data_IF_630251595657
#
_entry.id   IF_630251595657
#
_cell.length_a   1.000
_cell.length_b   1.000
_cell.length_c   1.000
_cell.angle_alpha   90.00
_cell.angle_beta   90.00
_cell.angle_gamma   90.00
#
_symmetry.space_group_name_H-M   'P 1'
#
loop_
_entity.id
_entity.type
_entity.pdbx_description
1 polymer ?
#
# COMPACT_ATOMS: atom_id res chain seq x y z
N UNK A 1 51.12 29.31 -33.29
CA UNK A 1 49.33 29.28 -33.62
C UNK A 1 49.25 29.46 -32.02
N UNK A 2 47.81 30.11 -32.00
CA UNK A 2 47.12 30.68 -31.07
C UNK A 2 45.88 29.32 -30.79
N UNK A 3 45.75 28.38 -29.37
CA UNK A 3 44.69 27.34 -29.29
C UNK A 3 43.19 28.73 -29.11
N UNK A 4 42.75 28.48 -29.80
CA UNK A 4 41.20 29.33 -29.60
C UNK A 4 40.51 27.79 -28.77
N UNK A 5 40.50 28.89 -27.08
CA UNK A 5 39.11 28.22 -26.22
C UNK A 5 38.01 28.48 -26.92
N UNK A 6 37.38 27.34 -27.59
CA UNK A 6 36.04 27.51 -27.50
C UNK A 6 34.78 28.05 -26.39
N UNK A 7 34.19 28.97 -26.80
CA UNK A 7 32.96 29.71 -25.73
C UNK A 7 31.98 28.53 -26.35
N UNK A 8 32.03 27.37 -25.43
CA UNK A 8 30.42 27.15 -25.81
C UNK A 8 29.05 27.75 -25.50
N UNK A 9 28.42 28.51 -26.26
CA UNK A 9 27.89 29.39 -26.73
C UNK A 9 26.59 28.51 -25.15
N UNK A 10 26.15 29.41 -24.66
CA UNK A 10 24.62 28.83 -23.83
C UNK A 10 23.50 28.42 -24.52
N UNK A 11 23.27 28.78 -25.74
CA UNK A 11 22.47 29.05 -26.57
C UNK A 11 22.67 27.28 -27.01
N UNK A 12 23.95 26.98 -27.48
CA UNK A 12 23.97 25.44 -27.80
C UNK A 12 23.73 24.35 -27.25
N UNK A 13 23.90 24.66 -25.84
CA UNK A 13 23.57 23.26 -24.93
C UNK A 13 21.89 23.41 -24.19
N UNK A 14 21.36 24.82 -24.21
CA UNK A 14 20.03 24.93 -24.14
C UNK A 14 19.06 24.39 -25.40
N UNK A 15 19.98 24.67 -26.51
CA UNK A 15 19.32 23.56 -27.98
C UNK A 15 19.32 22.19 -27.96
N UNK A 16 20.35 22.10 -27.23
CA UNK A 16 20.39 20.55 -27.08
C UNK A 16 19.82 19.50 -25.80
N UNK A 17 19.47 20.27 -24.94
CA UNK A 17 18.45 20.09 -23.70
C UNK A 17 17.08 19.71 -24.12
N UNK A 18 16.68 21.17 -25.26
CA UNK A 18 15.54 20.80 -25.86
C UNK A 18 14.95 19.57 -26.53
N UNK A 19 16.10 19.34 -27.10
CA UNK A 19 16.23 17.92 -28.31
C UNK A 19 16.53 16.28 -27.88
N UNK A 20 16.78 16.68 -26.17
CA UNK A 20 16.70 15.62 -25.41
C UNK A 20 15.64 15.23 -25.01
N UNK A 21 14.73 16.13 -24.42
CA UNK A 21 13.36 15.98 -23.83
C UNK A 21 12.33 15.22 -24.35
N UNK A 22 12.71 13.82 -25.49
CA UNK A 22 11.60 13.42 -26.58
C UNK A 22 11.80 12.19 -25.10
N UNK A 23 10.47 12.19 -24.21
CA UNK A 23 10.72 11.09 -23.79
C UNK A 23 10.78 9.59 -24.56
N UNK A 24 11.25 9.32 -25.19
CA UNK A 24 11.14 7.52 -26.48
C UNK A 24 11.04 6.72 -25.25
N UNK A 25 10.05 6.19 -24.33
CA UNK A 25 9.35 5.41 -24.10
C UNK A 25 9.02 4.33 -25.26
N UNK A 26 9.53 4.29 -26.13
CA UNK A 26 9.16 2.89 -27.49
C UNK A 26 9.38 1.13 -26.89
N UNK A 27 8.30 1.03 -25.98
CA UNK A 27 8.44 -0.29 -25.95
C UNK A 27 8.55 -0.78 -27.31
N UNK A 28 9.23 -1.33 -27.80
CA UNK A 28 9.64 -2.43 -28.78
C UNK A 28 9.21 -3.91 -28.82
N UNK A 29 7.66 -4.00 -29.36
CA UNK A 29 7.24 -5.19 -29.16
C UNK A 29 7.24 -5.48 -30.86
N UNK A 30 8.07 -6.83 -30.84
CA UNK A 30 8.96 -7.11 -32.18
C UNK A 30 8.03 -7.49 -33.37
N UNK A 31 7.07 -6.60 -34.21
CA UNK A 31 6.52 -7.20 -35.16
C UNK A 31 6.79 -8.30 -35.70
N UNK A 32 6.95 -9.46 -35.27
CA UNK A 32 7.65 -10.95 -36.26
C UNK A 32 6.19 -11.43 -36.44
N UNK A 33 5.63 -11.00 -37.98
CA UNK A 33 4.85 -12.06 -38.54
C UNK A 33 3.85 -13.13 -37.93
N UNK A 34 2.83 -13.19 -38.24
CA UNK A 34 1.84 -13.90 -38.30
C UNK A 34 1.90 -15.23 -37.29
N UNK A 35 0.62 -14.85 -36.01
CA UNK A 35 0.54 -15.62 -35.10
C UNK A 35 -1.15 -15.30 -34.63
N UNK A 36 -1.53 -16.33 -35.26
CA UNK A 36 -3.53 -15.95 -34.85
C UNK A 36 -3.78 -15.10 -33.77
N UNK A 37 -4.84 -13.97 -34.07
CA UNK A 37 -5.28 -13.03 -32.72
C UNK A 37 -5.68 -14.40 -31.52
N UNK A 38 -5.07 -14.12 -30.35
CA UNK A 38 -5.47 -14.87 -29.47
C UNK A 38 -6.07 -13.56 -28.86
N UNK A 39 -7.38 -13.45 -28.80
CA UNK A 39 -8.22 -12.48 -28.07
C UNK A 39 -7.12 -12.43 -26.68
N UNK A 40 -7.25 -11.61 -26.61
CA UNK A 40 -6.49 -11.03 -25.18
C UNK A 40 -7.38 -11.17 -24.27
N UNK A 41 -7.86 -12.42 -23.69
CA UNK A 41 -8.62 -12.84 -22.70
C UNK A 41 -8.81 -11.61 -21.58
N UNK A 42 -9.83 -11.07 -21.93
CA UNK A 42 -10.32 -9.49 -20.85
C UNK A 42 -9.80 -10.30 -19.38
N UNK A 43 -8.67 -9.85 -18.99
CA UNK A 43 -8.10 -9.81 -17.74
C UNK A 43 -8.81 -10.10 -16.25
N UNK A 44 -9.09 -11.12 -16.61
CA UNK A 44 -10.54 -11.49 -15.43
C UNK A 44 -9.92 -10.52 -14.00
N UNK A 45 -10.50 -9.27 -13.83
CA UNK A 45 -9.75 -8.56 -12.71
C UNK A 45 -9.64 -9.86 -11.71
N UNK A 46 -8.19 -9.57 -11.20
CA UNK A 46 -7.90 -10.74 -10.21
C UNK A 46 -8.71 -10.74 -9.15
N UNK A 47 -9.28 -11.74 -8.89
CA UNK A 47 -10.28 -12.45 -7.81
C UNK A 47 -9.82 -12.11 -6.40
N UNK A 48 -10.17 -10.71 -6.06
CA UNK A 48 -9.71 -10.89 -4.35
C UNK A 48 -10.08 -12.14 -3.52
N UNK A 49 -9.25 -12.17 -3.02
CA UNK A 49 -9.08 -13.38 -1.48
C UNK A 49 -10.48 -12.58 -0.82
N UNK A 50 -11.29 -13.28 -0.40
CA UNK A 50 -12.03 -13.03 0.92
C UNK A 50 -11.45 -12.49 1.54
N UNK A 51 -12.05 -11.73 2.86
CA UNK A 51 -11.78 -11.56 4.38
C UNK A 51 -11.42 -12.69 4.92
N UNK A 52 -10.95 -13.00 5.49
CA UNK A 52 -10.69 -14.73 6.30
C UNK A 52 -10.83 -13.94 7.90
N UNK A 53 -11.57 -13.81 8.94
CA UNK A 53 -11.28 -14.34 10.55
C UNK A 53 -11.21 -15.35 10.75
N UNK A 54 -9.89 -16.03 11.21
CA UNK A 54 -9.46 -17.54 11.20
C UNK A 54 -10.64 -18.32 10.55
N UNK A 55 -11.83 -19.09 11.04
CA UNK A 55 -12.42 -19.62 9.98
C UNK A 55 -13.62 -19.18 8.71
N UNK A 56 -13.83 -18.00 9.22
CA UNK A 56 -14.93 -17.60 9.03
C UNK A 56 -14.56 -16.03 8.23
N UNK A 57 -15.67 -15.74 6.99
CA UNK A 57 -15.34 -14.76 6.05
C UNK A 57 -16.23 -13.49 7.16
N UNK A 58 -14.95 -12.97 7.78
CA UNK A 58 -15.12 -10.97 8.02
C UNK A 58 -15.97 -10.45 7.61
N UNK A 59 -17.07 -10.40 8.63
CA UNK A 59 -18.20 -9.00 8.79
C UNK A 59 -18.40 -8.10 8.88
N UNK A 60 -17.67 -6.70 8.91
CA UNK A 60 -17.33 -5.54 9.52
C UNK A 60 -18.71 -5.11 9.86
N UNK A 61 -18.89 -4.76 10.61
CA UNK A 61 -19.85 -4.01 11.88
C UNK A 61 -19.74 -2.44 11.25
N UNK A 62 -20.33 -1.75 10.55
CA UNK A 62 -20.17 -0.34 10.06
C UNK A 62 -20.65 0.39 10.81
N UNK A 63 -21.70 0.02 11.96
CA UNK A 63 -22.86 0.68 12.74
C UNK A 63 -22.85 1.48 13.89
N UNK A 64 -20.97 1.92 13.67
CA UNK A 64 -20.74 3.03 14.69
C UNK A 64 -21.13 4.61 14.74
N UNK A 65 -22.51 4.58 15.32
CA UNK A 65 -23.28 5.92 15.34
C UNK A 65 -22.24 7.20 16.26
N UNK A 66 -21.37 6.52 16.69
CA UNK A 66 -20.55 7.73 17.59
C UNK A 66 -19.17 7.65 17.65
N UNK A 67 -18.63 8.23 17.97
CA UNK A 67 -17.21 8.25 18.13
C UNK A 67 -16.78 8.01 19.38
N UNK A 68 -16.16 7.16 19.88
CA UNK A 68 -15.20 7.50 21.56
C UNK A 68 -15.30 8.87 22.03
N UNK A 69 -15.33 8.39 23.63
CA UNK A 69 -15.60 9.69 24.42
C UNK A 69 -14.15 10.42 24.78
N UNK A 70 -12.87 9.49 25.04
CA UNK A 70 -11.58 9.97 24.98
C UNK A 70 -11.09 10.46 23.13
N UNK A 71 -12.38 10.01 22.04
CA UNK A 71 -11.90 10.49 20.77
C UNK A 71 -12.02 12.03 20.43
N UNK A 72 -11.55 12.74 19.25
CA UNK A 72 -11.86 13.44 18.80
C UNK A 72 -13.17 13.48 18.17
N UNK A 73 -14.08 14.39 17.31
CA UNK A 73 -15.34 14.43 16.52
C UNK A 73 -14.31 13.68 14.89
N UNK A 74 -15.02 12.98 14.09
CA UNK A 74 -14.77 12.72 13.34
C UNK A 74 -14.03 13.80 12.54
N UNK A 75 -13.24 13.63 11.50
CA UNK A 75 -12.51 14.12 10.59
C UNK A 75 -12.30 13.62 9.10
N UNK A 76 -13.15 12.76 8.96
CA UNK A 76 -13.29 11.89 7.71
C UNK A 76 -14.89 12.06 7.42
N UNK A 77 -15.76 12.03 6.38
CA UNK A 77 -17.17 12.09 6.16
C UNK A 77 -17.36 10.13 6.59
N UNK A 78 -18.40 10.15 6.73
CA UNK A 78 -18.75 8.01 6.70
C UNK A 78 -19.01 7.48 5.49
N UNK A 79 -18.71 6.38 5.48
CA UNK A 79 -18.24 5.92 4.50
C UNK A 79 -17.16 5.74 3.59
N UNK A 80 -15.91 6.98 3.65
CA UNK A 80 -14.92 7.31 3.58
C UNK A 80 -14.43 6.07 3.22
N UNK A 81 -14.19 4.84 3.96
CA UNK A 81 -13.19 3.11 3.92
C UNK A 81 -13.65 2.88 2.61
N UNK A 82 -14.88 3.35 1.81
CA UNK A 82 -15.36 2.67 0.44
C UNK A 82 -14.79 3.01 -0.89
N UNK A 83 -14.00 3.73 -0.63
CA UNK A 83 -12.74 4.04 -1.69
C UNK A 83 -11.69 4.61 -1.43
N UNK A 84 -11.20 3.92 -0.37
CA UNK A 84 -9.69 4.00 0.60
C UNK A 84 -9.09 3.17 0.11
N UNK A 85 -7.97 3.32 -1.12
CA UNK A 85 -7.01 3.04 -1.73
C UNK A 85 -6.67 1.86 -2.94
N UNK A 86 -6.77 0.67 -2.26
CA UNK A 86 -7.18 -0.17 -3.24
C UNK A 86 -7.58 -1.39 -2.70
N UNK A 87 -9.07 -1.50 -2.74
CA UNK A 87 -10.03 -1.43 -1.80
C UNK A 87 -10.97 -2.32 -2.91
N UNK A 88 -11.04 -2.77 -3.78
CA UNK A 88 -12.15 -2.80 -4.99
C UNK A 88 -13.33 -4.08 -4.26
N UNK A 89 -13.53 -4.79 -3.03
CA UNK A 89 -14.27 -5.40 -2.51
C UNK A 89 -15.20 -4.32 -1.73
N UNK A 90 -14.24 -2.85 -0.94
CA UNK A 90 -15.05 -1.81 -0.20
C UNK A 90 -15.20 -2.61 1.05
N UNK A 91 -14.45 -3.15 1.58
CA UNK A 91 -14.59 -3.99 2.85
C UNK A 91 -13.58 -3.13 4.06
N UNK A 92 -12.75 -2.26 3.41
CA UNK A 92 -11.54 -1.35 4.36
C UNK A 92 -10.80 -2.11 4.72
N UNK A 93 -10.02 -2.89 3.57
CA UNK A 93 -8.97 -3.48 3.56
C UNK A 93 -8.51 -3.37 2.29
N UNK A 94 -6.81 -2.89 2.67
CA UNK A 94 -6.10 -3.18 1.01
C UNK A 94 -6.14 -5.07 0.84
N UNK A 95 -6.25 -4.67 -1.07
CA UNK A 95 -6.07 -5.66 -1.46
C UNK A 95 -5.65 -7.04 -1.44
N UNK A 96 -3.98 -5.76 -1.31
CA UNK A 96 -3.07 -6.49 -1.64
C UNK A 96 -2.87 -7.26 0.04
N UNK A 97 -3.07 -6.86 0.75
CA UNK A 97 -3.06 -7.44 1.69
C UNK A 97 -3.70 -8.65 2.06
N UNK A 98 -4.94 -8.51 1.79
CA UNK A 98 -5.63 -9.62 1.00
C UNK A 98 -5.04 -11.03 0.86
N UNK A 99 -3.92 -10.67 -0.17
CA UNK A 99 -3.28 -11.44 -1.39
C UNK A 99 -2.38 -11.91 -0.33
N UNK A 100 -1.65 -11.25 0.15
CA UNK A 100 -0.73 -12.12 1.38
C UNK A 100 -1.12 -12.33 2.64
N UNK A 101 -2.18 -12.41 2.82
CA UNK A 101 -2.83 -13.40 4.27
C UNK A 101 -3.50 -14.42 3.52
N UNK A 102 -3.76 -14.52 1.93
CA UNK A 102 -4.43 -16.03 1.57
C UNK A 102 -2.93 -16.32 1.00
N UNK A 103 -1.84 -16.11 1.22
CA UNK A 103 -0.22 -16.85 0.54
C UNK A 103 -0.17 -16.82 -0.69
N UNK A 104 -1.22 -15.43 -1.81
CA UNK A 104 -0.82 -15.63 -2.95
C UNK A 104 0.04 -14.29 -3.42
N UNK A 105 0.62 -13.51 -2.65
CA UNK A 105 1.50 -12.69 -2.62
C UNK A 105 2.38 -12.57 -1.34
N UNK A 106 3.77 -12.55 -1.54
CA UNK A 106 4.72 -12.24 -0.74
C UNK A 106 4.93 -10.55 -0.31
N UNK A 107 5.23 -10.32 0.75
CA UNK A 107 5.24 -9.09 1.60
C UNK A 107 6.33 -8.24 0.97
N UNK A 108 6.29 -7.28 0.55
CA UNK A 108 7.34 -6.39 -0.56
C UNK A 108 8.08 -5.47 0.58
N UNK A 109 8.03 -5.37 1.78
CA UNK A 109 8.40 -4.45 2.73
C UNK A 109 9.88 -4.95 2.83
N UNK A 110 10.93 -3.70 2.24
CA UNK A 110 12.11 -4.12 2.47
C UNK A 110 12.62 -3.89 3.61
N UNK A 111 12.33 -3.44 4.97
CA UNK A 111 11.93 -3.69 6.27
C UNK A 111 11.49 -4.82 7.16
N UNK A 112 10.84 -6.16 6.20
CA UNK A 112 10.16 -6.94 6.89
C UNK A 112 11.34 -8.10 7.64
N UNK A 113 10.91 -8.41 8.63
CA UNK A 113 11.78 -9.67 9.43
C UNK A 113 10.77 -10.91 9.41
N UNK A 114 11.41 -12.14 9.18
CA UNK A 114 10.90 -13.22 8.97
C UNK A 114 10.05 -13.93 10.24
N UNK A 115 8.96 -13.57 10.28
CA UNK A 115 8.03 -14.54 10.72
C UNK A 115 8.44 -16.14 11.12
N UNK A 116 7.70 -16.75 12.02
CA UNK A 116 8.31 -17.89 12.53
C UNK A 116 7.41 -18.94 11.94
N UNK A 117 6.50 -18.17 10.92
CA UNK A 117 6.35 -19.16 9.45
C UNK A 117 7.42 -18.90 8.90
N UNK A 118 8.23 -18.74 8.52
CA UNK A 118 8.97 -18.92 7.22
C UNK A 118 8.68 -17.27 6.65
N UNK A 119 7.36 -16.73 6.27
CA UNK A 119 7.31 -15.78 5.90
C UNK A 119 7.70 -14.08 6.30
N UNK A 120 7.88 -13.33 5.15
CA UNK A 120 8.35 -11.79 5.52
C UNK A 120 7.15 -11.27 6.00
N UNK A 121 7.17 -10.63 7.23
CA UNK A 121 6.20 -9.27 7.98
C UNK A 121 5.67 -8.57 6.93
N UNK A 122 4.50 -8.04 7.37
CA UNK A 122 3.68 -7.17 6.63
C UNK A 122 3.82 -5.84 7.40
N UNK A 123 3.17 -5.02 6.77
CA UNK A 123 3.28 -3.52 7.51
C UNK A 123 1.80 -2.86 7.24
N UNK A 124 1.64 -2.94 8.14
CA UNK A 124 -0.04 -2.13 8.49
C UNK A 124 -0.23 -1.07 8.68
N UNK A 125 -0.71 -0.31 8.24
CA UNK A 125 -1.58 1.12 8.54
C UNK A 125 -2.76 1.18 8.66
N UNK A 126 -2.90 1.88 9.79
CA UNK A 126 -4.70 1.83 10.36
C UNK A 126 -4.77 3.50 10.21
N UNK A 127 -6.08 3.52 9.52
CA UNK A 127 -6.61 4.60 9.06
C UNK A 127 -7.92 5.21 10.01
N UNK A 128 -7.94 5.88 10.83
CA UNK A 128 -9.37 6.21 11.35
C UNK A 128 -10.01 7.52 11.51
N UNK A 129 -11.59 7.27 11.19
CA UNK A 129 -11.62 8.27 10.87
C UNK A 129 -12.40 9.58 11.37
N UNK A 130 -11.57 9.29 13.10
CA UNK A 130 -11.45 10.79 13.86
C UNK A 130 -9.65 10.51 14.36
N UNK A 131 -9.80 11.50 15.15
CA UNK A 131 -8.27 11.11 16.04
C UNK A 131 -8.00 9.81 17.01
N UNK A 132 -7.56 8.89 17.01
CA UNK A 132 -7.85 8.29 17.88
C UNK A 132 -7.51 8.02 19.11
N UNK A 133 -7.78 8.04 20.23
CA UNK A 133 -7.78 8.42 21.83
C UNK A 133 -7.29 7.43 22.37
N UNK A 134 -6.88 7.64 23.76
CA UNK A 134 -6.15 6.39 24.43
C UNK A 134 -6.71 4.76 24.56
N UNK A 135 -7.93 4.68 24.23
CA UNK A 135 -8.63 3.51 24.45
C UNK A 135 -8.59 3.01 23.16
N UNK A 136 -8.66 3.88 21.78
CA UNK A 136 -8.68 3.39 20.11
C UNK A 136 -7.15 2.70 20.42
N UNK A 137 -6.44 3.35 21.01
CA UNK A 137 -4.64 2.93 20.61
C UNK A 137 -4.24 1.24 21.39
N UNK A 138 -5.13 1.54 22.79
CA UNK A 138 -4.47 0.20 23.39
C UNK A 138 -5.80 -0.74 23.31
N UNK A 139 -6.97 -0.62 22.34
CA UNK A 139 -7.55 -1.42 21.85
C UNK A 139 -6.63 -2.24 20.68
N UNK A 140 -6.18 -1.44 19.94
CA UNK A 140 -5.65 -1.80 18.91
C UNK A 140 -4.36 -2.36 19.00
N UNK A 141 -3.59 -1.53 19.87
CA UNK A 141 -2.26 -2.32 20.20
C UNK A 141 -2.24 -4.43 20.91
N UNK A 142 -3.24 -4.23 21.90
CA UNK A 142 -3.46 -5.05 22.68
C UNK A 142 -4.19 -6.48 21.61
N UNK A 143 -4.79 -6.28 20.28
CA UNK A 143 -5.23 -7.16 19.43
C UNK A 143 -3.72 -7.23 18.41
N UNK A 144 -3.21 -6.71 18.21
CA UNK A 144 -2.04 -6.96 17.55
C UNK A 144 -0.84 -7.59 18.25
N UNK A 145 -0.71 -7.79 19.56
CA UNK A 145 -0.32 -8.10 20.05
C UNK A 145 -0.43 -9.74 20.62
N UNK A 146 -1.75 -9.86 20.87
CA UNK A 146 -2.21 -10.87 20.63
C UNK A 146 -2.64 -11.74 19.32
N UNK A 147 -2.17 -11.57 18.16
CA UNK A 147 -2.38 -11.74 17.38
C UNK A 147 -0.46 -12.16 16.56
N UNK A 148 0.61 -11.94 17.62
CA UNK A 148 1.83 -12.18 17.41
C UNK A 148 2.48 -11.11 17.21
N UNK A 149 2.20 -10.33 16.95
CA UNK A 149 3.17 -8.55 16.70
C UNK A 149 4.12 -8.65 18.15
N UNK A 150 5.02 -8.84 17.86
CA UNK A 150 5.74 -8.94 19.11
C UNK A 150 6.43 -7.55 18.89
N UNK A 151 6.89 -6.60 20.77
CA UNK A 151 7.74 -5.70 20.38
C UNK A 151 8.99 -5.45 20.38
N UNK A 152 9.72 -6.80 19.93
CA UNK A 152 11.08 -7.01 19.88
C UNK A 152 11.40 -7.12 18.31
N UNK A 153 11.16 -5.99 17.74
CA UNK A 153 12.00 -5.36 16.31
C UNK A 153 10.91 -4.98 15.19
N UNK A 154 9.50 -4.94 15.96
CA UNK A 154 8.21 -4.06 15.76
C UNK A 154 8.15 -2.99 16.32
N UNK A 155 7.72 -1.82 15.50
CA UNK A 155 7.43 -0.02 16.29
C UNK A 155 6.07 -0.32 15.89
N UNK A 156 5.68 0.35 17.11
CA UNK A 156 4.27 1.17 17.20
C UNK A 156 3.83 2.29 17.59
N UNK A 157 4.03 3.24 16.75
CA UNK A 157 3.77 4.63 16.60
C UNK A 157 2.06 5.40 16.13
N UNK A 158 1.99 6.23 17.08
CA UNK A 158 0.47 7.13 16.62
C UNK A 158 0.87 8.31 16.00
N UNK A 159 0.36 8.74 14.90
CA UNK A 159 0.42 9.79 14.04
C UNK A 159 -0.78 10.73 14.60
N UNK A 160 -0.13 12.24 15.25
CA UNK A 160 -1.72 12.80 14.97
C UNK A 160 -1.52 13.90 13.87
N UNK A 161 -0.69 14.09 13.48
CA UNK A 161 -0.19 14.82 11.99
C UNK A 161 -0.55 14.36 10.85
N UNK A 162 -1.10 14.70 9.66
CA UNK A 162 -1.24 14.09 8.28
C UNK A 162 -0.37 13.42 8.18
N UNK A 163 -0.39 12.36 7.43
CA UNK A 163 0.12 11.48 6.97
C UNK A 163 1.82 11.16 7.21
N UNK A 164 2.04 9.92 7.44
CA UNK A 164 3.34 9.37 7.19
C UNK A 164 3.10 7.90 8.07
N UNK A 165 3.40 6.55 7.13
CA UNK A 165 2.83 5.44 7.32
C UNK A 165 3.92 4.75 8.46
N UNK A 166 2.60 3.38 8.73
CA UNK A 166 3.04 2.79 10.15
C UNK A 166 3.98 1.45 9.62
N UNK A 167 4.37 0.91 10.39
CA UNK A 167 5.20 -0.16 10.50
C UNK A 167 4.55 -1.30 11.60
N UNK A 168 3.45 -2.39 11.33
CA UNK A 168 3.18 -3.30 12.22
C UNK A 168 3.97 -4.67 11.60
N UNK A 169 4.80 -5.21 12.03
CA UNK A 169 4.99 -7.01 11.91
C UNK A 169 4.19 -7.78 11.98
N UNK A 170 3.47 -8.07 11.43
CA UNK A 170 2.26 -8.73 11.40
C UNK A 170 2.34 -9.83 11.07
N UNK A 171 1.96 -11.26 11.58
CA UNK A 171 2.06 -12.69 11.24
C UNK A 171 0.87 -12.57 10.00
N UNK A 172 1.61 -13.40 9.41
CA UNK A 172 0.94 -13.83 7.81
C UNK A 172 -0.44 -14.43 7.63
N UNK A 173 -0.74 -14.97 9.08
CA UNK A 173 -2.06 -15.38 9.60
C UNK A 173 -2.77 -14.50 10.60
N UNK A 174 -3.53 -13.98 10.18
CA UNK A 174 -4.17 -13.06 10.83
C UNK A 174 -6.09 -14.24 10.64
#
# INVERSE_FOLDING_TARGET
MKTSKGKLSPLLVALLVFLLDVPIGSAYISDAQDAPLEEVIGENPPSIPPLVCSEHTCNKDWSLEHTPVDSTPPTMEFGWWEDFWSDSDSNGFDDRLQMILAGERESVSLTSIIGSDGRPTVAIIVHYAWHPGPTDIESLRSTIETHGGKSDGSWFMVWITLMRSFWITCRSSL
#
